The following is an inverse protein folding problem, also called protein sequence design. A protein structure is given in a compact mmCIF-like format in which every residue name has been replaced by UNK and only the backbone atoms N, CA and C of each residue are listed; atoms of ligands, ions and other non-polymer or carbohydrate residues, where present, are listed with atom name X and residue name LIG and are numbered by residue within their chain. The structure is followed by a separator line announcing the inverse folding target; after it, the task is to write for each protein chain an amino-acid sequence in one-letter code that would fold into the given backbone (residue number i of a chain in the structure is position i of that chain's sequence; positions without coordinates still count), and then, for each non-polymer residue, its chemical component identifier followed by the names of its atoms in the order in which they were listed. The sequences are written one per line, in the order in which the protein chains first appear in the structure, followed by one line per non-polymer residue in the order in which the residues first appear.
data_IF_403027785107
#
_entry.id   IF_403027785107
#
_cell.length_a   1.000
_cell.length_b   1.000
_cell.length_c   1.000
_cell.angle_alpha   90.00
_cell.angle_beta   90.00
_cell.angle_gamma   90.00
#
_symmetry.space_group_name_H-M   'P 1'
#
loop_
_entity.id
_entity.type
_entity.pdbx_description
1 polymer ?
#
# COMPACT_ATOMS: atom_id res chain seq x y z
N UNK A 1 9.40 1.51 -1.03
CA UNK A 1 9.52 0.68 -1.70
C UNK A 1 10.63 1.64 -3.40
N UNK A 2 11.49 0.80 -3.19
CA UNK A 2 12.15 1.36 -3.77
C UNK A 2 12.66 0.65 -5.25
N UNK A 3 12.55 1.50 -6.46
CA UNK A 3 12.83 0.57 -7.51
C UNK A 3 13.49 1.13 -8.84
N UNK A 4 14.19 0.78 -9.81
CA UNK A 4 15.21 1.18 -10.71
C UNK A 4 14.87 2.85 -11.19
N UNK A 5 13.58 2.39 -11.87
CA UNK A 5 12.78 3.88 -12.25
C UNK A 5 12.02 5.24 -10.98
N UNK A 6 11.86 4.56 -10.14
CA UNK A 6 11.48 5.43 -9.03
C UNK A 6 11.04 4.80 -8.04
N UNK A 7 10.94 5.72 -6.86
CA UNK A 7 10.65 5.50 -5.42
C UNK A 7 9.38 5.98 -4.82
N UNK A 8 9.33 5.19 -3.93
CA UNK A 8 7.59 5.53 -3.03
C UNK A 8 7.77 5.40 -1.85
N UNK A 9 7.35 6.41 -1.25
CA UNK A 9 7.37 6.36 0.52
C UNK A 9 5.89 6.64 0.91
N UNK A 10 5.57 6.15 2.40
CA UNK A 10 4.24 6.76 2.99
C UNK A 10 4.35 6.47 4.27
N UNK A 11 3.45 7.40 5.37
CA UNK A 11 3.52 6.81 6.51
C UNK A 11 1.76 7.28 7.18
N UNK A 12 1.09 8.19 6.00
CA UNK A 12 -0.04 9.04 6.36
C UNK A 12 -0.21 9.05 4.45
N UNK A 13 0.22 10.19 4.56
CA UNK A 13 0.22 10.36 2.41
C UNK A 13 1.33 9.55 2.12
N UNK A 14 1.45 9.49 0.63
CA UNK A 14 2.48 8.91 -0.50
C UNK A 14 3.12 9.79 -0.90
N UNK A 15 4.09 9.53 -1.35
CA UNK A 15 5.15 10.46 -1.85
C UNK A 15 5.95 9.65 -3.03
N UNK A 16 6.12 10.72 -4.09
CA UNK A 16 6.89 9.74 -5.44
C UNK A 16 7.86 10.45 -5.64
N UNK A 17 9.28 9.69 -6.02
CA UNK A 17 10.29 10.23 -6.51
C UNK A 17 10.92 9.64 -7.82
N UNK A 18 10.63 10.31 -9.16
CA UNK A 18 11.01 9.73 -10.64
C UNK A 18 12.46 10.09 -10.29
N UNK A 19 13.15 8.83 -10.62
CA UNK A 19 14.78 9.22 -11.17
C UNK A 19 15.00 9.21 -12.65
N UNK A 20 14.23 9.61 -13.42
CA UNK A 20 14.26 10.40 -14.74
C UNK A 20 13.82 11.74 -14.63
N UNK A 21 13.08 12.43 -14.39
CA UNK A 21 13.22 13.81 -13.76
C UNK A 21 14.28 14.35 -14.37
N UNK A 22 14.33 16.00 -15.02
CA UNK A 22 15.88 16.50 -14.84
C UNK A 22 16.38 16.41 -13.40
N UNK A 23 17.09 16.58 -13.52
CA UNK A 23 18.38 17.15 -11.93
C UNK A 23 17.98 18.37 -11.45
N UNK A 24 17.60 19.23 -11.48
CA UNK A 24 16.78 19.95 -11.71
C UNK A 24 15.48 19.99 -10.93
N UNK A 25 14.55 19.35 -11.44
CA UNK A 25 13.18 19.65 -10.80
C UNK A 25 12.95 17.78 -10.10
N UNK A 26 13.68 17.37 -9.98
CA UNK A 26 13.84 15.88 -9.53
C UNK A 26 13.40 15.95 -7.60
N UNK A 27 12.63 15.48 -7.41
CA UNK A 27 12.27 15.96 -5.84
C UNK A 27 11.35 14.75 -5.54
N UNK A 28 10.97 14.40 -4.20
CA UNK A 28 9.73 13.92 -3.47
C UNK A 28 8.51 14.49 -3.57
N UNK A 29 7.35 13.83 -4.57
CA UNK A 29 6.03 15.17 -5.18
C UNK A 29 5.46 13.82 -3.64
N UNK A 30 4.41 14.51 -3.03
CA UNK A 30 3.39 14.55 -2.14
C UNK A 30 2.08 13.92 -2.82
N UNK A 31 1.54 13.13 -2.62
CA UNK A 31 0.42 12.54 -3.32
C UNK A 31 -0.76 12.28 -2.31
N UNK A 32 -1.81 13.47 -2.82
CA UNK A 32 -2.83 13.61 -2.36
C UNK A 32 -4.07 12.83 -2.66
N UNK A 33 -5.36 12.09 -1.92
CA UNK A 33 -5.86 10.93 -2.34
C UNK A 33 -7.19 12.12 -2.64
N UNK A 34 -7.13 12.05 -4.13
CA UNK A 34 -8.30 12.06 -5.09
C UNK A 34 -9.34 11.24 -5.92
N UNK A 35 -10.15 11.56 -6.28
CA UNK A 35 -11.55 10.81 -6.93
C UNK A 35 -10.97 10.01 -7.58
N UNK A 36 -9.80 9.94 -8.75
CA UNK A 36 -9.52 8.99 -9.51
C UNK A 36 -8.57 7.97 -8.45
N UNK A 37 -8.06 7.84 -7.64
CA UNK A 37 -7.46 6.80 -6.85
C UNK A 37 -8.79 5.43 -6.36
N UNK A 38 -8.14 4.08 -6.81
CA UNK A 38 -8.77 3.16 -6.49
C UNK A 38 -9.71 3.38 -5.02
N UNK A 39 -11.25 2.76 -5.26
CA UNK A 39 -11.87 3.03 -4.13
C UNK A 39 -12.67 4.48 -3.59
N UNK A 40 -11.85 5.16 -4.28
CA UNK A 40 -12.01 7.09 -3.49
C UNK A 40 -13.65 7.21 -4.43
N UNK A 41 -14.25 6.69 -5.60
CA UNK A 41 -15.27 6.96 -6.03
C UNK A 41 -16.78 6.60 -4.99
N UNK A 42 -16.49 5.97 -4.12
CA UNK A 42 -17.65 5.48 -3.27
C UNK A 42 -17.90 6.47 -2.00
N UNK A 43 -17.21 7.18 -1.84
CA UNK A 43 -16.56 8.31 -0.72
C UNK A 43 -17.18 10.15 -1.23
N UNK A 44 -17.38 10.91 -0.53
CA UNK A 44 -18.21 11.88 -0.67
C UNK A 44 -17.25 13.17 -1.14
N UNK A 45 -16.01 12.97 -0.56
CA UNK A 45 -15.38 14.25 -1.13
C UNK A 45 -13.87 13.76 -1.25
N UNK A 46 -13.79 14.17 -3.00
CA UNK A 46 -12.21 13.99 -2.89
C UNK A 46 -11.05 14.86 -2.45
N UNK A 47 -10.08 14.99 -1.84
CA UNK A 47 -9.31 15.41 -1.22
C UNK A 47 -9.69 15.51 0.15
N UNK A 48 -10.41 15.16 1.05
CA UNK A 48 -10.53 14.57 2.63
C UNK A 48 -9.58 13.43 2.46
N UNK A 49 -9.01 13.16 3.80
CA UNK A 49 -8.37 12.06 4.31
C UNK A 49 -9.54 11.35 4.67
N UNK A 50 -9.13 10.06 4.46
CA UNK A 50 -10.23 8.92 4.42
C UNK A 50 -9.34 8.06 6.19
N UNK A 51 -10.15 7.88 6.70
CA UNK A 51 -9.67 7.74 8.22
C UNK A 51 -9.16 6.05 7.94
N UNK A 52 -8.81 5.18 9.02
CA UNK A 52 -8.64 4.02 8.83
C UNK A 52 -9.54 3.04 8.99
N UNK A 53 -11.21 3.57 9.17
CA UNK A 53 -12.30 2.72 8.95
C UNK A 53 -12.54 2.13 8.04
N UNK A 54 -12.52 3.24 6.59
CA UNK A 54 -12.84 3.02 5.41
C UNK A 54 -11.96 1.41 4.96
N UNK A 55 -10.63 1.21 5.71
CA UNK A 55 -10.00 0.02 5.10
C UNK A 55 -10.55 -1.02 5.15
N UNK A 56 -11.45 -1.13 6.39
CA UNK A 56 -12.09 -2.57 6.40
C UNK A 56 -13.48 -2.53 5.52
N UNK A 57 -14.24 -1.13 5.27
CA UNK A 57 -15.14 -1.41 4.29
C UNK A 57 -14.55 -1.85 3.06
N UNK A 58 -13.66 -1.37 2.33
CA UNK A 58 -12.72 -1.88 1.24
C UNK A 58 -12.78 -3.07 0.91
N UNK A 59 -12.20 -3.79 2.52
CA UNK A 59 -12.10 -5.12 2.47
C UNK A 59 -13.67 -5.67 2.32
N UNK A 60 -14.32 -5.42 2.89
CA UNK A 60 -15.59 -6.55 2.76
C UNK A 60 -16.28 -5.92 1.46
N UNK A 61 -15.94 -5.02 0.56
CA UNK A 61 -16.64 -4.54 -0.48
C UNK A 61 -15.80 -5.82 -1.86
N UNK A 62 -14.33 -5.43 -1.40
CA UNK A 62 -13.68 -7.19 -2.06
C UNK A 62 -14.17 -8.58 -1.85
N UNK A 63 -14.66 -8.81 -0.57
CA UNK A 63 -14.88 -10.04 -0.15
C UNK A 63 -16.22 -10.36 -0.86
N UNK A 64 -16.82 -9.59 -1.43
CA UNK A 64 -18.11 -9.43 -1.97
C UNK A 64 -18.06 -9.66 -3.34
N UNK A 65 -17.28 -9.39 -4.28
CA UNK A 65 -17.07 -9.52 -5.42
C UNK A 65 -16.74 -10.86 -5.81
N UNK A 66 -17.71 -12.18 -6.47
CA UNK A 66 -17.67 -13.76 -6.54
C UNK A 66 -16.45 -13.32 -8.15
N UNK A 67 -16.02 -12.70 -8.49
CA UNK A 67 -15.60 -12.62 -9.72
C UNK A 67 -14.30 -12.42 -9.61
N UNK A 68 -13.44 -12.26 -8.83
CA UNK A 68 -11.79 -12.63 -8.27
C UNK A 68 -11.81 -13.48 -7.60
N UNK A 69 -10.31 -13.91 -7.60
CA UNK A 69 -9.06 -14.30 -6.74
C UNK A 69 -9.40 -13.06 -5.29
N UNK A 70 -9.97 -13.22 -4.39
CA UNK A 70 -9.82 -12.24 -3.32
C UNK A 70 -7.98 -12.45 -3.07
N UNK A 71 -7.35 -11.52 -2.46
CA UNK A 71 -6.22 -11.59 -2.44
C UNK A 71 -5.91 -10.52 -1.48
N UNK A 72 -5.30 -10.78 0.06
CA UNK A 72 -4.43 -11.52 0.19
C UNK A 72 -5.24 -12.86 0.43
N UNK A 73 -4.93 -14.45 0.14
CA UNK A 73 -5.58 -15.36 0.75
C UNK A 73 -5.23 -16.32 1.84
N UNK A 74 -5.31 -17.34 2.35
CA UNK A 74 -4.81 -18.24 3.19
C UNK A 74 -3.02 -18.66 3.22
N UNK A 75 -3.28 -18.50 1.81
CA UNK A 75 -1.63 -19.02 1.02
C UNK A 75 -0.31 -18.52 1.33
N UNK A 76 -1.41 -16.85 0.95
CA UNK A 76 -0.32 -15.59 1.10
C UNK A 76 -0.25 -15.32 2.59
N UNK A 77 -1.04 -15.51 4.17
CA UNK A 77 -1.14 -15.38 5.15
C UNK A 77 0.08 -16.37 5.60
N UNK A 78 -0.05 -17.70 5.05
CA UNK A 78 0.91 -18.82 5.44
C UNK A 78 2.14 -18.47 5.16
N UNK A 79 2.34 -17.74 4.14
CA UNK A 79 3.47 -16.91 3.60
C UNK A 79 4.02 -15.93 4.52
N UNK A 80 3.38 -15.25 5.15
CA UNK A 80 3.45 -14.18 6.20
C UNK A 80 4.02 -15.05 7.52
N UNK A 81 3.24 -15.71 7.70
CA UNK A 81 3.85 -16.34 9.19
C UNK A 81 5.19 -17.13 8.96
N UNK A 82 5.27 -17.82 8.09
CA UNK A 82 6.70 -18.11 7.62
C UNK A 82 7.95 -17.16 8.22
N UNK A 83 7.29 -16.07 7.46
CA UNK A 83 8.52 -15.30 7.25
C UNK A 83 8.42 -14.18 9.04
N UNK A 84 7.51 -13.94 9.51
CA UNK A 84 7.08 -13.85 11.02
C UNK A 84 8.34 -14.73 12.09
N UNK A 85 8.15 -16.04 11.70
CA UNK A 85 8.87 -16.82 12.37
C UNK A 85 9.97 -16.84 12.17
N UNK A 86 10.58 -17.03 11.20
CA UNK A 86 11.68 -16.56 10.47
C UNK A 86 12.75 -15.25 10.96
N UNK A 87 12.04 -14.49 11.32
CA UNK A 87 12.53 -13.25 11.91
C UNK A 87 12.80 -13.72 13.19
N UNK A 88 11.51 -14.37 14.19
CA UNK A 88 11.73 -14.54 15.67
C UNK A 88 13.23 -15.93 15.93
N UNK A 89 13.38 -16.40 14.79
CA UNK A 89 14.47 -17.44 15.16
C UNK A 89 15.86 -16.66 14.66
N UNK A 90 15.37 -15.96 13.27
CA UNK A 90 16.56 -14.59 13.53
C UNK A 90 17.06 -14.09 14.98
N UNK A 91 16.12 -13.70 15.07
CA UNK A 91 15.92 -12.76 16.63
C UNK A 91 16.94 -13.49 17.57
N UNK A 92 16.43 -15.10 18.15
CA UNK A 92 16.75 -15.81 19.25
C UNK A 92 18.55 -16.07 18.69
N UNK A 93 18.39 -16.10 17.60
CA UNK A 93 20.13 -16.82 17.43
C UNK A 93 20.77 -15.62 16.68
N UNK A 94 20.76 -14.14 16.72
CA UNK A 94 21.61 -13.40 16.68
C UNK A 94 21.99 -13.28 15.03
N UNK A 95 21.15 -13.94 14.19
CA UNK A 95 21.84 -13.98 12.58
C UNK A 95 20.54 -14.16 11.78
#
# INVERSE_FOLDING_TARGET
MNGEYSSIAGTALAAVLQHLDESAFRGWRSIHSDGDHPYMKAWWVPGLQIGYEQTFVHQVALAGLRYRREVPDLRDGLAAVAVVEAVLRSAKSRR
#
